data_IF_508333480620
#
_entry.id   IF_508333480620
#
_cell.length_a   1.000
_cell.length_b   1.000
_cell.length_c   1.000
_cell.angle_alpha   90.00
_cell.angle_beta   90.00
_cell.angle_gamma   90.00
#
_symmetry.space_group_name_H-M   'P 1'
#
loop_
_entity.id
_entity.type
_entity.pdbx_description
1 polymer ?
#
# COMPACT_ATOMS: atom_id res chain seq x y z
N UNK A 1 -2.26 7.28 13.62
CA UNK A 1 -1.18 6.92 12.24
C UNK A 1 -0.55 5.30 12.93
N UNK A 2 -1.07 4.11 11.90
CA UNK A 2 -0.83 2.42 12.27
C UNK A 2 0.64 2.39 11.95
N UNK A 3 1.37 1.56 12.76
CA UNK A 3 2.67 1.39 12.50
C UNK A 3 2.63 0.36 11.10
N UNK A 4 4.22 -0.04 11.18
CA UNK A 4 4.44 -0.88 10.08
C UNK A 4 4.00 -2.35 10.35
N UNK A 5 4.73 -3.03 12.35
CA UNK A 5 3.70 -4.14 12.37
C UNK A 5 2.22 -3.83 12.60
N UNK A 6 1.33 -2.98 12.83
CA UNK A 6 0.23 -2.95 12.69
C UNK A 6 -0.58 -3.48 11.04
N UNK A 7 0.08 -2.64 10.28
CA UNK A 7 0.05 -3.14 8.96
C UNK A 7 0.18 -4.78 8.21
N UNK A 8 1.36 -5.58 9.02
CA UNK A 8 1.84 -6.87 8.71
C UNK A 8 0.27 -7.57 9.77
N UNK A 9 0.52 -6.80 10.73
CA UNK A 9 -0.66 -8.13 11.84
C UNK A 9 -2.19 -7.73 10.85
N UNK A 10 -2.67 -6.77 9.98
CA UNK A 10 -3.77 -6.82 9.25
C UNK A 10 -3.80 -7.67 8.05
N UNK A 11 -2.89 -7.64 7.53
CA UNK A 11 -2.66 -8.38 6.34
C UNK A 11 -2.41 -9.69 6.54
N UNK A 12 -2.02 -10.62 7.27
CA UNK A 12 -1.95 -11.62 8.12
C UNK A 12 -3.31 -12.54 8.89
N UNK A 13 -4.11 -10.81 8.37
CA UNK A 13 -5.76 -11.70 8.62
C UNK A 13 -6.43 -12.56 7.68
N UNK A 14 -5.76 -12.37 6.52
CA UNK A 14 -6.07 -12.76 5.23
C UNK A 14 -5.81 -13.97 5.07
N UNK A 15 -6.83 -14.65 3.96
CA UNK A 15 -6.97 -15.71 3.99
C UNK A 15 -5.41 -16.20 2.65
N UNK A 16 -5.15 -17.55 2.56
CA UNK A 16 -4.24 -17.90 1.85
C UNK A 16 -4.85 -17.67 0.23
N UNK A 17 -5.76 -18.06 0.07
CA UNK A 17 -6.51 -17.20 -1.29
C UNK A 17 -6.31 -15.88 -1.58
N UNK A 18 -6.87 -15.34 -0.58
CA UNK A 18 -6.47 -13.40 -1.08
C UNK A 18 -5.43 -13.27 -0.97
N UNK A 19 -4.41 -14.07 -0.16
CA UNK A 19 -2.64 -13.56 0.12
C UNK A 19 -1.91 -13.70 -1.70
N UNK A 20 -3.04 -14.48 -2.41
CA UNK A 20 -2.79 -14.60 -3.78
C UNK A 20 -3.24 -13.64 -4.87
N UNK A 21 -4.00 -12.75 -4.19
CA UNK A 21 -4.61 -11.85 -4.87
C UNK A 21 -3.60 -10.36 -5.38
N UNK A 22 -4.26 -10.09 -6.74
CA UNK A 22 -3.02 -8.69 -6.45
C UNK A 22 -3.17 -7.54 -5.65
N UNK A 23 -2.35 -7.17 -5.35
CA UNK A 23 -2.74 -5.67 -4.31
C UNK A 23 -2.77 -4.51 -4.79
N UNK A 24 -3.57 -3.53 -4.62
CA UNK A 24 -3.85 -2.26 -5.23
C UNK A 24 -3.93 -1.11 -4.41
N UNK A 25 -3.30 -0.34 -4.47
CA UNK A 25 -3.87 1.06 -3.79
C UNK A 25 -4.96 1.83 -3.91
N UNK A 26 -5.52 2.51 -3.20
CA UNK A 26 -6.61 3.09 -3.49
C UNK A 26 -5.88 4.51 -3.01
N UNK A 27 -6.13 5.62 -4.25
CA UNK A 27 -5.28 6.33 -3.77
C UNK A 27 -6.15 7.88 -3.29
N UNK A 28 -7.36 7.56 -3.07
CA UNK A 28 -8.56 8.47 -2.30
C UNK A 28 -9.21 7.90 -1.36
N UNK A 29 -9.58 8.40 -0.02
CA UNK A 29 -10.64 7.75 1.02
C UNK A 29 -11.67 7.54 0.43
N UNK A 30 -12.38 7.74 -1.04
CA UNK A 30 -13.77 6.79 -1.10
C UNK A 30 -13.42 6.20 -2.40
N UNK A 31 -11.99 5.70 -3.03
CA UNK A 31 -12.22 4.47 -3.95
C UNK A 31 -12.37 4.98 -4.84
N UNK A 32 -12.18 6.07 -5.89
CA UNK A 32 -12.18 6.54 -7.01
C UNK A 32 -11.29 6.46 -7.67
N UNK A 33 -9.95 5.75 -7.77
CA UNK A 33 -8.71 5.97 -8.05
C UNK A 33 -7.87 4.93 -6.98
N UNK A 34 -7.31 3.80 -8.05
CA UNK A 34 -6.73 3.26 -7.69
C UNK A 34 -4.82 3.05 -8.41
N UNK A 35 -3.90 2.78 -7.86
CA UNK A 35 -2.63 1.96 -8.13
C UNK A 35 -2.22 0.90 -7.99
N UNK A 36 -1.53 0.51 -9.20
CA UNK A 36 -1.02 -1.15 -9.12
C UNK A 36 -0.03 -0.92 -7.63
N UNK A 37 0.19 -2.02 -7.03
CA UNK A 37 1.52 -1.84 -6.36
C UNK A 37 2.85 -2.95 -6.99
N UNK A 38 3.87 -2.20 -7.42
CA UNK A 38 4.46 -2.81 -7.93
C UNK A 38 5.95 -3.24 -7.17
N UNK A 39 6.38 -4.50 -7.06
CA UNK A 39 8.14 -4.28 -6.46
C UNK A 39 9.39 -4.31 -6.86
N UNK A 40 9.96 -3.37 -6.47
CA UNK A 40 9.70 -3.25 -5.03
C UNK A 40 9.58 -1.87 -4.42
N UNK A 41 8.41 -1.94 -3.81
CA UNK A 41 7.50 -0.65 -3.45
C UNK A 41 7.62 0.01 -2.70
N UNK A 42 8.44 -0.48 -1.29
CA UNK A 42 8.69 0.54 -0.19
C UNK A 42 10.23 1.06 -0.01
N UNK A 43 10.25 2.29 0.61
CA UNK A 43 11.29 3.13 0.77
C UNK A 43 11.29 3.69 2.70
N UNK A 44 12.59 3.82 2.72
CA UNK A 44 12.44 4.13 3.96
C UNK A 44 13.21 6.03 4.02
N UNK A 45 12.11 6.60 4.81
CA UNK A 45 12.18 8.13 4.54
C UNK A 45 12.28 8.63 6.04
N UNK A 46 12.41 9.55 5.81
CA UNK A 46 12.44 10.32 7.14
C UNK A 46 11.90 12.02 6.64
N UNK A 47 10.65 12.32 7.69
CA UNK A 47 9.68 13.18 7.47
C UNK A 47 10.10 14.03 8.98
N UNK A 48 10.00 15.73 8.43
CA UNK A 48 9.91 17.01 9.81
C UNK A 48 8.64 16.59 10.66
N UNK A 49 7.79 16.31 9.96
CA UNK A 49 6.59 16.04 10.39
C UNK A 49 6.27 14.66 11.70
N UNK A 50 7.13 13.77 11.35
CA UNK A 50 6.53 12.55 11.88
C UNK A 50 7.58 11.21 12.02
N UNK A 51 9.11 11.85 11.58
CA UNK A 51 10.35 11.36 11.61
C UNK A 51 10.50 10.12 10.81
N UNK A 52 11.14 9.19 11.12
CA UNK A 52 11.57 8.35 10.07
C UNK A 52 10.34 7.44 9.72
N UNK A 53 9.93 7.23 9.09
CA UNK A 53 8.75 6.03 8.03
C UNK A 53 9.03 5.45 7.18
N UNK A 54 8.22 4.41 6.98
CA UNK A 54 8.36 3.58 5.85
C UNK A 54 6.86 4.06 4.68
N UNK A 55 7.63 4.44 3.67
CA UNK A 55 6.64 4.91 2.41
C UNK A 55 6.68 3.61 1.63
N UNK A 56 5.06 3.42 1.29
CA UNK A 56 4.79 2.71 0.50
C UNK A 56 3.88 3.36 -1.02
N UNK A 57 4.98 3.10 -2.51
CA UNK A 57 4.94 3.24 -3.48
C UNK A 57 4.21 2.91 -3.84
N UNK A 58 2.73 4.08 -5.37
CA UNK A 58 2.03 3.13 -5.96
C UNK A 58 2.99 3.10 -7.06
N UNK A 59 2.67 1.84 -8.14
CA UNK A 59 3.26 1.64 -9.60
C UNK A 59 2.96 2.50 -10.59
N UNK A 60 3.44 2.01 -11.29
CA UNK A 60 3.59 2.96 -12.68
C UNK A 60 2.69 1.93 -13.83
N UNK A 61 1.51 2.62 -14.59
CA UNK A 61 1.32 3.93 -14.26
C UNK A 61 0.32 3.91 -13.24
N UNK A 62 0.14 5.49 -12.31
CA UNK A 62 -0.19 5.56 -11.27
C UNK A 62 -1.63 5.80 -11.08
N UNK A 63 -2.75 5.35 -12.01
CA UNK A 63 -3.92 4.86 -12.92
C UNK A 63 -4.10 3.46 -12.79
N UNK A 64 -5.03 2.74 -12.31
CA UNK A 64 -5.27 1.36 -12.89
C UNK A 64 -7.23 1.86 -13.35
N UNK A 65 -7.33 1.28 -14.42
CA UNK A 65 -8.92 1.61 -15.05
C UNK A 65 -8.89 -0.12 -14.43
N UNK A 66 -9.55 -0.43 -13.71
CA UNK A 66 -10.39 -1.44 -12.91
C UNK A 66 -11.84 -1.83 -13.65
N UNK A 67 -11.51 -2.69 -14.71
CA UNK A 67 -12.75 -3.07 -15.19
C UNK A 67 -14.03 -3.87 -14.53
#
# INVERSE_FOLDING_TARGET
MITVQKLIDELSELTEEERSLPAVLSTDPEGNCFSAVLSPFLSRNEFEEIGKAVVIWPGYPSNLEII
#
